data_IF_366483196177
#
_entry.id   IF_366483196177
#
_cell.length_a   1.000
_cell.length_b   1.000
_cell.length_c   1.000
_cell.angle_alpha   90.00
_cell.angle_beta   90.00
_cell.angle_gamma   90.00
#
_symmetry.space_group_name_H-M   'P 1'
#
loop_
_entity.id
_entity.type
_entity.pdbx_description
1 polymer ?
#
# COMPACT_ATOMS: atom_id res chain seq x y z
N UNK A 1 17.29 -0.82 25.67
CA UNK A 1 16.15 0.04 25.72
C UNK A 1 14.89 -0.91 24.46
N UNK A 2 13.51 -0.29 25.34
CA UNK A 2 13.04 -0.90 24.59
C UNK A 2 12.12 -0.09 23.48
N UNK A 3 12.31 -0.56 22.05
CA UNK A 3 12.48 -0.22 21.24
C UNK A 3 10.84 0.55 21.08
N UNK A 4 10.33 1.08 21.12
CA UNK A 4 9.36 1.78 20.36
C UNK A 4 9.43 1.66 19.31
N UNK A 5 8.16 0.83 18.75
CA UNK A 5 8.24 0.43 17.32
C UNK A 5 7.29 1.80 17.26
N UNK A 6 8.22 2.24 16.80
CA UNK A 6 7.55 3.71 15.95
C UNK A 6 6.47 3.62 15.24
N UNK A 7 5.08 4.10 14.64
CA UNK A 7 4.10 3.76 14.34
C UNK A 7 4.26 3.54 13.17
N UNK A 8 3.96 2.27 12.52
CA UNK A 8 4.54 1.73 11.28
C UNK A 8 4.08 1.95 9.71
N UNK A 9 3.07 3.39 10.08
CA UNK A 9 2.64 4.14 8.67
C UNK A 9 2.85 5.52 9.14
N UNK A 10 3.47 6.12 9.80
CA UNK A 10 3.11 7.45 10.62
C UNK A 10 4.41 8.54 9.00
N UNK A 11 5.21 7.64 8.52
CA UNK A 11 6.03 8.18 7.11
C UNK A 11 5.28 7.74 5.35
N UNK A 12 5.06 8.31 5.10
CA UNK A 12 4.31 8.02 3.76
C UNK A 12 4.80 7.22 3.13
N UNK A 13 6.00 7.30 3.21
CA UNK A 13 7.04 5.91 2.45
C UNK A 13 6.93 4.45 3.16
N UNK A 14 7.14 4.79 4.89
CA UNK A 14 6.74 3.75 5.14
C UNK A 14 5.05 3.00 4.76
N UNK A 15 4.17 3.78 4.77
CA UNK A 15 3.09 3.54 4.81
C UNK A 15 2.65 2.89 2.92
N UNK A 16 3.53 3.77 2.25
CA UNK A 16 3.57 3.21 0.78
C UNK A 16 4.19 1.61 0.81
N UNK A 17 5.02 1.49 1.42
CA UNK A 17 5.32 -0.17 1.06
C UNK A 17 4.68 -0.87 1.94
N UNK A 18 3.88 -0.44 2.67
CA UNK A 18 2.80 -1.12 3.81
C UNK A 18 2.00 -2.10 2.63
N UNK A 19 1.16 -0.63 1.65
CA UNK A 19 0.42 -0.75 0.45
C UNK A 19 0.57 -1.85 -0.63
N UNK A 20 1.82 -1.55 -0.80
CA UNK A 20 2.33 -2.67 -1.63
C UNK A 20 2.59 -3.92 -1.23
N UNK A 21 2.74 -4.46 0.34
CA UNK A 21 3.18 -5.52 0.77
C UNK A 21 1.47 -6.05 0.30
N UNK A 22 0.15 -5.18 1.06
CA UNK A 22 -1.08 -6.12 1.08
C UNK A 22 -1.38 -6.52 -0.25
N UNK A 23 -1.12 -4.96 -1.51
CA UNK A 23 -1.03 -5.09 -2.69
C UNK A 23 -1.00 -6.62 -3.06
N UNK A 24 0.20 -7.43 -3.30
CA UNK A 24 1.11 -8.23 -3.13
C UNK A 24 0.45 -9.48 -2.72
N UNK A 25 -0.46 -9.32 -1.70
CA UNK A 25 -1.10 -10.49 -0.47
C UNK A 25 -2.34 -10.90 -1.50
N UNK A 26 -2.70 -9.89 -2.53
CA UNK A 26 -3.98 -10.19 -2.88
C UNK A 26 -4.19 -10.57 -4.12
N UNK A 27 -5.09 -11.73 -4.49
CA UNK A 27 -5.32 -12.11 -5.75
C UNK A 27 -6.08 -11.03 -6.40
N UNK A 28 -5.38 -10.33 -7.88
CA UNK A 28 -5.86 -9.16 -8.67
C UNK A 28 -7.38 -10.00 -9.33
N UNK A 29 -8.12 -9.22 -9.14
CA UNK A 29 -9.36 -9.16 -10.91
C UNK A 29 -8.88 -9.21 -12.06
N UNK A 30 -9.42 -9.27 -13.06
CA UNK A 30 -9.09 -9.28 -14.21
C UNK A 30 -8.36 -8.04 -14.68
N UNK A 31 -7.51 -7.95 -15.72
CA UNK A 31 -6.30 -6.66 -16.05
C UNK A 31 -5.41 -6.56 -14.86
N UNK A 32 -5.76 -7.03 -14.06
CA UNK A 32 -3.90 -6.99 -12.82
C UNK A 32 -4.92 -5.94 -11.42
N UNK A 33 -6.38 -5.65 -11.52
CA UNK A 33 -7.34 -4.59 -10.93
C UNK A 33 -7.19 -5.25 -9.41
N UNK A 34 -7.00 -4.43 -8.16
CA UNK A 34 -6.93 -4.85 -6.80
C UNK A 34 -8.09 -3.96 -6.28
N UNK A 35 -9.15 -4.11 -5.90
CA UNK A 35 -10.68 -2.96 -5.25
C UNK A 35 -9.22 -2.34 -4.15
N UNK A 36 -9.37 -0.94 -3.95
CA UNK A 36 -8.87 -0.55 -2.67
C UNK A 36 -9.25 -0.73 -1.05
N UNK A 37 -10.06 -1.23 -1.05
CA UNK A 37 -11.23 -1.45 0.16
C UNK A 37 -10.16 -2.57 0.67
N UNK A 38 -9.75 -3.42 -0.17
CA UNK A 38 -9.11 -4.89 0.43
C UNK A 38 -7.65 -4.72 0.78
N UNK A 39 -7.27 -3.58 0.21
CA UNK A 39 -5.87 -2.66 0.61
C UNK A 39 -6.32 -1.91 1.73
N UNK A 40 -7.38 -0.92 2.14
CA UNK A 40 -7.42 -0.31 2.75
C UNK A 40 -7.98 -0.51 4.29
N UNK A 41 -8.32 -1.95 3.97
CA UNK A 41 -9.20 -2.33 5.33
C UNK A 41 -8.18 -2.73 6.21
N UNK A 42 -6.91 -4.54 5.66
CA UNK A 42 -6.30 -4.68 6.83
C UNK A 42 -5.07 -3.44 6.95
N UNK A 43 -4.72 -2.17 6.25
CA UNK A 43 -3.99 -1.27 6.58
C UNK A 43 -4.49 -0.39 8.13
N UNK A 44 -5.92 -0.41 7.84
CA UNK A 44 -6.68 0.38 8.93
C UNK A 44 -6.69 -0.46 10.18
N UNK A 45 -7.13 -1.96 10.02
CA UNK A 45 -7.40 -2.81 11.42
C UNK A 45 -6.87 -3.73 11.66
N UNK A 46 -5.48 -4.02 10.75
CA UNK A 46 -3.96 -5.19 11.16
C UNK A 46 -3.12 -4.31 11.32
N UNK A 47 -2.98 -3.34 10.87
CA UNK A 47 -1.35 -2.48 10.54
C UNK A 47 -1.70 -0.99 11.49
N UNK A 48 -2.48 -1.35 11.98
CA UNK A 48 -3.32 0.07 13.17
C UNK A 48 -3.00 1.62 12.30
N UNK A 49 -2.82 1.75 11.36
CA UNK A 49 -2.52 2.98 10.36
C UNK A 49 -3.85 3.82 10.13
N UNK A 50 -4.38 5.12 9.81
CA UNK A 50 -5.45 5.91 9.98
C UNK A 50 -5.55 5.89 8.48
N UNK A 51 -6.67 6.71 8.23
CA UNK A 51 -7.16 7.11 6.54
C UNK A 51 -6.15 7.93 6.08
N UNK A 52 -5.51 8.67 7.07
CA UNK A 52 -4.59 9.62 6.45
C UNK A 52 -3.38 9.41 6.02
N UNK A 53 -3.01 8.40 7.01
CA UNK A 53 -1.60 7.76 6.54
C UNK A 53 -1.73 6.93 5.15
N UNK A 54 -2.95 6.34 5.60
CA UNK A 54 -3.59 5.78 3.84
C UNK A 54 -3.40 6.79 2.86
N UNK A 55 -4.17 7.27 2.86
CA UNK A 55 -4.36 8.19 1.85
C UNK A 55 -2.67 8.97 1.26
N UNK A 56 -1.93 9.80 2.51
CA UNK A 56 -0.61 9.77 2.11
C UNK A 56 0.64 8.49 1.47
N UNK A 57 0.40 7.47 1.88
CA UNK A 57 1.06 6.32 1.41
C UNK A 57 0.54 5.85 0.40
N UNK A 58 -0.81 6.05 -0.13
CA UNK A 58 -1.36 5.30 -1.37
C UNK A 58 -0.49 7.08 -2.69
N UNK A 59 -0.84 8.40 -2.64
CA UNK A 59 -0.26 8.91 -2.86
C UNK A 59 1.86 9.00 -3.50
N UNK A 60 2.03 8.43 -2.36
CA UNK A 60 3.58 8.10 -2.48
C UNK A 60 4.08 7.00 -3.36
N UNK A 61 3.19 5.57 -3.06
CA UNK A 61 3.18 4.58 -3.98
C UNK A 61 2.63 5.17 -5.05
N UNK A 62 1.79 5.64 -5.86
CA UNK A 62 1.48 6.35 -6.98
C UNK A 62 2.78 6.89 -7.45
N UNK A 63 3.19 8.23 -7.12
CA UNK A 63 4.25 9.43 -7.16
C UNK A 63 5.60 8.22 -7.81
N UNK A 64 6.03 7.04 -6.60
CA UNK A 64 6.87 6.44 -6.74
C UNK A 64 6.47 5.01 -8.10
N UNK A 65 5.38 5.40 -8.45
CA UNK A 65 5.30 4.36 -9.61
C UNK A 65 5.16 2.82 -8.98
N UNK A 66 5.04 2.24 -7.96
CA UNK A 66 4.84 1.38 -7.54
C UNK A 66 3.11 0.52 -7.43
N UNK A 67 2.28 1.53 -7.40
CA UNK A 67 0.60 1.42 -7.60
C UNK A 67 0.48 2.21 -8.34
N UNK A 68 -0.60 1.92 -9.59
CA UNK A 68 -1.45 3.03 -10.35
C UNK A 68 -2.36 2.84 -9.45
N UNK A 69 -2.99 4.13 -9.30
CA UNK A 69 -4.74 4.01 -8.84
C UNK A 69 -5.36 4.52 -10.15
N UNK A 70 -6.53 3.66 -9.99
CA UNK A 70 -7.60 3.86 -11.53
C UNK A 70 -7.96 5.24 -11.11
N UNK A 71 -8.55 6.18 -12.30
CA UNK A 71 -9.25 7.08 -12.18
C UNK A 71 -10.18 7.34 -11.62
N UNK A 72 -11.19 5.99 -10.88
CA UNK A 72 -12.11 6.43 -10.20
C UNK A 72 -12.10 5.79 -8.63
N UNK A 73 -10.91 5.96 -8.22
CA UNK A 73 -10.54 5.66 -7.31
C UNK A 73 -11.17 4.52 -6.57
N UNK A 74 -11.35 3.02 -7.40
CA UNK A 74 -11.67 2.01 -6.86
C UNK A 74 -10.61 1.26 -6.69
N UNK A 75 -9.86 1.42 -8.08
CA UNK A 75 -8.89 0.40 -8.18
C UNK A 75 -7.66 1.14 -8.01
N UNK A 76 -6.77 -0.30 -7.65
CA UNK A 76 -5.40 0.29 -8.03
C UNK A 76 -4.59 -1.42 -8.41
N UNK A 77 -3.73 -0.99 -9.16
CA UNK A 77 -2.82 -2.05 -9.90
C UNK A 77 -1.30 -1.97 -9.52
N UNK A 78 -1.02 -3.38 -8.68
CA UNK A 78 0.60 -3.26 -8.43
C UNK A 78 1.15 -3.09 -9.47
N UNK A 79 2.77 -1.92 -9.54
CA UNK A 79 3.55 -1.90 -10.69
C UNK A 79 4.58 -2.72 -10.49
N UNK A 80 4.98 -3.17 -11.99
CA UNK A 80 6.57 -3.61 -11.56
C UNK A 80 7.68 -3.23 -10.80
N UNK A 81 7.60 -2.22 -10.75
CA UNK A 81 8.93 -1.09 -9.63
C UNK A 81 8.44 -1.23 -8.22
N UNK A 82 7.11 -2.12 -8.11
CA UNK A 82 6.25 -2.04 -6.61
C UNK A 82 6.89 -3.82 -6.14
N UNK A 83 6.95 -4.76 -7.59
CA UNK A 83 6.88 -5.82 -6.91
C UNK A 83 8.93 -5.81 -6.94
N UNK A 84 9.37 -5.16 -7.59
CA UNK A 84 10.54 -5.30 -7.05
C UNK A 84 11.11 -4.45 -5.69
N UNK A 85 10.88 -4.28 -5.00
CA UNK A 85 10.64 -3.93 -3.84
C UNK A 85 10.32 -4.95 -2.59
N UNK A 86 9.78 -6.42 -3.18
CA UNK A 86 9.60 -7.31 -2.52
C UNK A 86 10.65 -8.86 -2.96
N UNK A 87 10.94 -8.24 -3.83
CA UNK A 87 12.10 -9.34 -4.56
C UNK A 87 13.89 -8.81 -3.81
N UNK A 88 14.00 -7.93 -3.64
CA UNK A 88 15.05 -7.32 -2.76
C UNK A 88 14.87 -7.52 -1.27
N UNK A 89 14.26 -8.33 -0.57
CA UNK A 89 14.33 -8.47 1.15
C UNK A 89 15.13 -9.57 1.36
#
# INVERSE_FOLDING_TARGET
>A
MKHVEGRPCADPEAAARQLVQLAASIEPTQDGRIHVEKINAPFLYTLRGSGSEFGAGLACAVEKGWLMLHESGTYVKLLPPGKDLLANR
#
